data_IF_246601825004
#
_entry.id   IF_246601825004
#
_cell.length_a   1.000
_cell.length_b   1.000
_cell.length_c   1.000
_cell.angle_alpha   90.00
_cell.angle_beta   90.00
_cell.angle_gamma   90.00
#
_symmetry.space_group_name_H-M   'P 1'
#
loop_
_entity.id
_entity.type
_entity.pdbx_description
1 polymer ?
#
# COMPACT_ATOMS: atom_id res chain seq x y z
N UNK A 1 -34.85 2.65 -17.69
CA UNK A 1 -33.96 2.91 -18.87
C UNK A 1 -32.50 2.93 -17.93
N UNK A 2 -31.94 1.78 -18.02
CA UNK A 2 -30.40 1.49 -17.56
C UNK A 2 -30.13 0.20 -17.99
N UNK A 3 -30.85 -0.53 -18.73
CA UNK A 3 -30.36 -1.86 -19.30
C UNK A 3 -29.87 -1.20 -20.45
N UNK A 4 -30.49 -0.35 -21.49
CA UNK A 4 -30.36 -0.36 -22.60
C UNK A 4 -28.89 0.25 -22.74
N UNK A 5 -28.19 0.66 -22.16
CA UNK A 5 -27.08 1.29 -22.34
C UNK A 5 -25.27 0.27 -22.32
N UNK A 6 -25.77 -0.65 -22.17
CA UNK A 6 -24.77 -2.01 -22.14
C UNK A 6 -23.93 -2.20 -20.74
N UNK A 7 -24.71 -1.56 -19.43
CA UNK A 7 -24.32 -2.19 -18.35
C UNK A 7 -24.85 -2.62 -17.32
N UNK A 8 -23.53 -3.87 -17.27
CA UNK A 8 -23.42 -5.43 -16.39
C UNK A 8 -24.47 -5.08 -15.11
N UNK A 9 -24.51 -3.75 -14.79
CA UNK A 9 -25.30 -3.62 -13.23
C UNK A 9 -25.71 -2.10 -12.53
N UNK A 10 -27.23 -1.79 -12.33
CA UNK A 10 -27.42 -0.41 -11.87
C UNK A 10 -27.90 -0.51 -10.49
N UNK A 11 -26.67 0.68 -9.65
CA UNK A 11 -26.88 0.72 -8.32
C UNK A 11 -27.63 1.96 -7.93
N UNK A 12 -28.72 2.58 -7.32
CA UNK A 12 -29.84 3.62 -7.22
C UNK A 12 -28.87 4.52 -5.97
N UNK A 13 -28.90 5.85 -6.21
CA UNK A 13 -28.68 6.26 -4.92
C UNK A 13 -29.70 6.30 -3.81
N UNK A 14 -29.16 6.62 -2.93
CA UNK A 14 -27.66 6.88 -2.30
C UNK A 14 -27.14 5.56 -2.34
N UNK A 15 -25.67 5.47 -2.58
CA UNK A 15 -24.76 4.42 -3.41
C UNK A 15 -24.18 4.10 -1.85
N UNK A 16 -24.51 2.50 -0.91
CA UNK A 16 -24.23 2.04 -0.09
C UNK A 16 -22.81 1.14 -0.60
N UNK A 17 -21.61 1.86 0.08
CA UNK A 17 -20.34 1.24 -0.30
C UNK A 17 -20.29 -0.20 -0.03
N UNK A 18 -21.07 -1.24 0.46
CA UNK A 18 -21.49 -2.37 0.87
C UNK A 18 -21.78 -2.85 -0.65
N UNK A 19 -22.89 -2.89 -0.77
CA UNK A 19 -23.51 -3.19 -2.67
C UNK A 19 -22.76 -2.96 -3.49
N UNK A 20 -21.87 -1.76 -4.07
CA UNK A 20 -20.75 -1.51 -4.59
C UNK A 20 -19.76 -2.21 -4.47
N UNK A 21 -19.02 -2.65 -3.52
CA UNK A 21 -18.16 -3.75 -3.46
C UNK A 21 -18.90 -5.22 -3.36
N UNK A 22 -19.93 -5.42 -3.16
CA UNK A 22 -20.63 -6.88 -4.01
C UNK A 22 -21.04 -6.68 -5.14
N UNK A 23 -21.64 -6.03 -5.64
CA UNK A 23 -21.69 -5.42 -7.07
C UNK A 23 -20.17 -6.21 -7.96
N UNK A 24 -18.89 -5.31 -7.41
CA UNK A 24 -18.07 -4.98 -8.33
C UNK A 24 -17.38 -7.11 -8.16
N UNK A 25 -17.57 -7.75 -6.71
CA UNK A 25 -17.23 -9.05 -6.73
C UNK A 25 -17.70 -9.64 -7.73
N UNK A 26 -18.99 -9.70 -7.42
CA UNK A 26 -19.58 -10.52 -8.36
C UNK A 26 -19.16 -10.55 -9.69
N UNK A 27 -19.47 -9.34 -10.46
CA UNK A 27 -19.03 -9.18 -11.77
C UNK A 27 -17.60 -9.42 -12.36
N UNK A 28 -16.87 -9.20 -11.30
CA UNK A 28 -15.51 -9.48 -11.76
C UNK A 28 -14.60 -10.94 -11.14
N UNK A 29 -15.36 -11.76 -10.43
CA UNK A 29 -15.24 -12.96 -9.94
C UNK A 29 -13.71 -12.68 -8.72
N UNK A 30 -13.72 -11.98 -8.16
CA UNK A 30 -13.01 -11.13 -7.36
C UNK A 30 -13.07 -12.18 -5.57
N UNK A 31 -12.01 -12.46 -5.00
CA UNK A 31 -12.11 -13.35 -3.94
C UNK A 31 -11.47 -12.00 -2.97
N UNK A 32 -12.40 -11.22 -2.17
CA UNK A 32 -11.72 -10.18 -0.95
C UNK A 32 -10.77 -10.65 0.12
N UNK A 33 -9.39 -10.86 -0.05
CA UNK A 33 -8.68 -10.75 1.30
C UNK A 33 -8.65 -10.00 1.81
N UNK A 34 -9.49 -9.82 3.21
CA UNK A 34 -9.72 -8.77 4.48
C UNK A 34 -8.32 -8.99 5.14
N UNK A 35 -7.68 -8.53 5.50
CA UNK A 35 -6.84 -8.40 6.44
C UNK A 35 -7.26 -8.63 8.08
N UNK A 36 -7.70 -9.62 8.48
CA UNK A 36 -7.74 -9.35 10.11
C UNK A 36 -6.91 -8.88 10.19
N UNK A 37 -7.22 -7.71 10.71
CA UNK A 37 -6.77 -6.77 11.87
C UNK A 37 -6.85 -7.72 13.05
N UNK A 38 -5.99 -8.32 13.97
CA UNK A 38 -5.99 -8.81 15.13
C UNK A 38 -6.46 -7.89 15.81
N UNK A 39 -6.95 -8.19 16.51
CA UNK A 39 -8.22 -7.56 17.95
C UNK A 39 -7.56 -7.77 18.93
N UNK A 40 -6.32 -7.17 18.96
CA UNK A 40 -5.61 -7.58 20.29
C UNK A 40 -4.68 -6.43 20.50
N UNK A 41 -5.65 -5.27 20.59
CA UNK A 41 -4.68 -4.22 22.26
C UNK A 41 -6.04 -3.32 22.36
N UNK A 42 -6.97 -3.70 23.24
CA UNK A 42 -7.68 -2.67 24.26
C UNK A 42 -6.84 -1.27 24.80
N UNK A 43 -6.72 -0.49 24.60
CA UNK A 43 -6.59 0.58 25.43
C UNK A 43 -7.39 2.16 24.64
N UNK A 44 -8.50 2.72 25.62
CA UNK A 44 -8.54 4.23 25.25
C UNK A 44 -7.98 5.45 25.77
N UNK A 45 -8.77 6.34 25.08
CA UNK A 45 -7.99 7.24 24.29
C UNK A 45 -7.55 8.88 25.16
N UNK A 46 -6.04 9.17 25.16
CA UNK A 46 -5.85 10.35 25.71
C UNK A 46 -5.20 11.43 24.20
N UNK A 47 -5.81 12.41 23.92
CA UNK A 47 -5.14 13.96 23.88
C UNK A 47 -4.35 13.88 22.16
N UNK A 48 -4.99 14.60 21.40
CA UNK A 48 -4.47 15.77 20.61
C UNK A 48 -2.85 16.03 20.51
N UNK A 49 -2.73 15.26 19.66
CA UNK A 49 -1.20 16.39 19.40
C UNK A 49 -1.03 15.69 17.66
N UNK A 50 -0.62 16.62 17.33
CA UNK A 50 -0.40 17.04 15.63
C UNK A 50 0.79 15.72 15.20
N UNK A 51 0.51 15.18 14.54
CA UNK A 51 1.92 14.75 13.50
C UNK A 51 2.66 13.94 13.67
N UNK A 52 2.73 12.56 12.86
CA UNK A 52 3.71 11.51 12.85
C UNK A 52 4.93 11.37 13.43
N UNK A 53 4.27 10.33 15.03
CA UNK A 53 5.52 9.94 15.14
C UNK A 53 5.77 8.30 14.85
N UNK A 54 6.90 8.54 13.81
CA UNK A 54 7.80 7.47 13.75
C UNK A 54 8.89 7.17 14.86
N UNK A 55 8.47 5.81 16.22
CA UNK A 55 9.49 6.33 16.44
C UNK A 55 10.60 5.74 16.41
N UNK A 56 11.41 6.88 17.39
CA UNK A 56 13.14 6.71 17.25
C UNK A 56 13.32 5.45 17.67
N UNK A 57 14.20 4.43 16.84
CA UNK A 57 14.86 3.77 17.14
C UNK A 57 15.17 2.35 16.14
N UNK A 58 15.00 2.23 15.49
CA UNK A 58 15.16 1.10 14.35
C UNK A 58 15.83 2.27 13.05
N UNK A 59 17.55 2.19 12.97
CA UNK A 59 17.84 2.73 11.89
C UNK A 59 17.94 1.81 10.77
N UNK A 60 17.05 2.88 9.89
CA UNK A 60 16.54 2.16 8.68
C UNK A 60 17.68 2.03 7.45
N UNK A 61 17.94 0.77 7.41
CA UNK A 61 19.47 0.86 6.72
C UNK A 61 19.20 0.93 5.15
N UNK A 62 19.99 1.66 4.29
CA UNK A 62 18.87 1.86 2.64
C UNK A 62 19.91 0.92 2.14
N UNK A 63 19.45 0.13 1.28
CA UNK A 63 19.92 -0.79 0.02
C UNK A 63 21.01 0.18 -0.38
N UNK A 64 21.89 -0.79 -1.61
CA UNK A 64 23.11 0.49 -2.18
C UNK A 64 22.19 0.65 -3.28
N UNK A 65 23.28 2.04 -3.51
CA UNK A 65 22.93 2.71 -4.86
C UNK A 65 22.02 2.41 -6.16
N UNK A 66 22.64 1.52 -6.48
CA UNK A 66 22.48 0.55 -7.82
C UNK A 66 20.92 0.32 -7.73
N UNK A 67 20.86 -0.57 -6.63
CA UNK A 67 19.49 -0.98 -5.95
C UNK A 67 18.05 0.28 -5.63
N UNK A 68 18.64 1.05 -5.16
CA UNK A 68 18.18 2.37 -5.07
C UNK A 68 17.51 3.23 -6.55
N UNK A 69 18.63 3.43 -7.39
CA UNK A 69 17.64 3.96 -8.54
C UNK A 69 17.27 2.99 -9.40
N UNK A 70 17.19 1.87 -9.22
CA UNK A 70 16.40 0.83 -9.85
C UNK A 70 14.94 0.68 -8.97
N UNK A 71 14.95 1.12 -7.79
CA UNK A 71 13.47 1.61 -6.97
C UNK A 71 13.14 2.54 -7.32
N UNK A 72 13.94 3.53 -7.44
CA UNK A 72 13.10 4.79 -8.12
C UNK A 72 12.85 4.90 -9.12
N UNK A 73 13.86 4.60 -10.21
CA UNK A 73 12.71 4.27 -11.76
C UNK A 73 11.80 3.52 -11.71
N UNK A 74 11.22 2.51 -11.29
CA UNK A 74 10.32 1.59 -11.10
C UNK A 74 9.01 2.26 -9.94
N UNK A 75 9.26 3.06 -9.35
CA UNK A 75 8.64 4.23 -8.28
C UNK A 75 7.70 5.32 -9.31
N UNK A 76 8.92 5.73 -10.07
CA UNK A 76 8.71 6.58 -11.27
C UNK A 76 7.71 6.31 -12.46
N UNK A 77 7.83 5.01 -12.64
CA UNK A 77 7.06 4.82 -14.15
C UNK A 77 6.09 3.76 -13.69
N UNK A 78 5.80 4.37 -11.42
CA UNK A 78 3.99 3.87 -11.34
C UNK A 78 3.92 1.93 -11.50
N UNK A 79 5.33 1.12 -11.55
CA UNK A 79 5.39 -0.20 -11.58
C UNK A 79 5.28 -0.54 -10.40
N UNK A 80 4.03 -0.40 -9.87
CA UNK A 80 4.11 -0.53 -8.39
C UNK A 80 4.74 -2.54 -7.95
N UNK A 81 4.16 -3.03 -9.02
CA UNK A 81 4.41 -4.86 -8.85
C UNK A 81 5.83 -5.18 -9.31
N UNK A 82 6.27 -4.42 -10.21
CA UNK A 82 8.14 -4.58 -10.26
C UNK A 82 8.62 -4.11 -8.88
N UNK A 83 8.41 -3.33 -8.59
CA UNK A 83 8.65 -2.14 -7.37
C UNK A 83 9.08 -3.25 -5.86
N UNK A 84 7.38 -4.00 -5.81
CA UNK A 84 7.47 -4.89 -4.58
C UNK A 84 7.88 -6.33 -5.07
N UNK A 85 8.10 -6.91 -6.10
CA UNK A 85 9.03 -7.96 -6.60
C UNK A 85 10.44 -7.36 -5.90
N UNK A 86 11.20 -6.35 -6.54
CA UNK A 86 12.64 -6.30 -6.01
C UNK A 86 12.65 -5.97 -4.55
N UNK A 87 11.55 -5.10 -4.05
CA UNK A 87 11.47 -5.03 -2.74
C UNK A 87 11.60 -6.60 -1.97
N UNK A 88 11.39 -7.60 -2.33
CA UNK A 88 10.92 -8.66 -1.54
C UNK A 88 12.20 -9.34 -2.04
N UNK A 89 13.07 -9.24 -3.14
CA UNK A 89 14.08 -9.44 -2.99
C UNK A 89 15.16 -8.98 -1.76
N UNK A 90 15.39 -7.46 -2.21
CA UNK A 90 16.27 -7.11 -1.15
C UNK A 90 15.98 -7.80 0.15
N UNK A 91 14.96 -8.25 0.53
CA UNK A 91 14.14 -8.34 1.80
C UNK A 91 15.11 -10.08 2.28
N UNK A 92 15.27 -11.06 0.89
CA UNK A 92 15.91 -12.36 0.80
C UNK A 92 17.14 -12.17 0.73
N UNK A 93 17.97 -10.95 0.60
CA UNK A 93 19.61 -10.67 0.38
C UNK A 93 19.55 -10.76 1.69
N UNK A 94 19.28 -9.68 2.62
CA UNK A 94 19.78 -9.03 3.73
C UNK A 94 18.81 -8.24 4.69
N UNK A 95 18.43 -9.04 6.00
CA UNK A 95 17.59 -9.09 6.69
C UNK A 95 17.69 -7.41 7.45
N UNK A 96 18.43 -7.09 7.18
CA UNK A 96 19.16 -5.30 7.75
C UNK A 96 18.19 -3.75 7.00
N UNK A 97 17.36 -4.98 5.43
CA UNK A 97 16.70 -4.23 4.98
C UNK A 97 15.47 -4.09 5.18
N UNK A 98 14.91 -4.78 6.09
CA UNK A 98 13.79 -5.48 6.43
C UNK A 98 12.80 -4.25 6.97
N UNK A 99 13.33 -2.98 7.61
CA UNK A 99 12.71 -2.00 8.01
C UNK A 99 12.35 -1.13 6.93
N UNK A 100 13.69 -0.88 5.50
CA UNK A 100 13.19 0.00 4.33
C UNK A 100 12.00 -0.83 3.64
N UNK A 101 12.12 -2.40 3.41
CA UNK A 101 11.45 -2.97 3.06
C UNK A 101 9.66 -2.54 3.43
N UNK A 102 9.56 -2.92 4.49
CA UNK A 102 8.46 -2.67 5.50
C UNK A 102 8.14 -0.95 4.85
N UNK A 103 8.88 -0.50 5.22
CA UNK A 103 7.91 1.23 5.22
C UNK A 103 7.19 0.96 3.38
N UNK A 104 9.03 0.81 2.45
CA UNK A 104 7.72 1.24 1.02
C UNK A 104 6.58 -0.11 0.60
N UNK A 105 6.73 -1.37 1.28
CA UNK A 105 5.44 -2.27 1.27
C UNK A 105 4.13 -1.53 2.01
N UNK A 106 4.15 -1.03 2.90
CA UNK A 106 3.12 -0.01 3.88
C UNK A 106 2.62 0.93 2.59
N UNK A 107 3.37 1.98 1.85
CA UNK A 107 3.05 2.55 1.53
C UNK A 107 2.59 2.40 -0.62
N UNK A 108 3.06 1.18 -0.57
CA UNK A 108 2.60 0.48 -2.50
C UNK A 108 0.90 0.01 -1.99
N UNK A 109 0.80 -0.61 -0.65
CA UNK A 109 -0.74 -1.32 -0.25
C UNK A 109 -1.63 -0.18 -0.59
N UNK A 110 -0.92 0.91 0.24
CA UNK A 110 -2.16 2.35 0.12
C UNK A 110 -1.91 3.56 -1.13
N UNK A 111 -1.16 2.44 -1.99
CA UNK A 111 -0.99 3.40 -3.43
C UNK A 111 -0.30 4.49 -3.37
N UNK A 112 0.27 4.58 -2.61
CA UNK A 112 1.07 6.23 -2.37
C UNK A 112 2.40 6.47 -2.90
N UNK A 113 2.40 6.34 -4.41
CA UNK A 113 3.62 6.26 -5.04
C UNK A 113 4.22 7.66 -4.93
N UNK A 114 3.94 8.55 -4.34
CA UNK A 114 4.31 9.73 -4.75
C UNK A 114 5.28 9.88 -3.48
N UNK A 115 4.69 9.33 -2.51
CA UNK A 115 5.55 8.83 -0.73
C UNK A 115 6.76 8.10 -1.25
N UNK A 116 6.33 6.88 -2.01
CA UNK A 116 7.20 6.01 -2.37
C UNK A 116 8.76 6.35 -2.73
N UNK A 117 8.35 7.47 -3.95
CA UNK A 117 9.29 8.27 -4.45
C UNK A 117 10.14 8.94 -3.45
N UNK A 118 9.36 9.88 -3.31
CA UNK A 118 9.91 11.06 -2.30
C UNK A 118 11.04 10.12 -1.01
N UNK A 119 10.23 8.92 -0.59
CA UNK A 119 11.41 7.86 0.18
C UNK A 119 12.41 7.71 -0.16
N UNK A 120 12.54 7.00 -1.14
CA UNK A 120 13.03 6.58 -1.92
C UNK A 120 14.61 7.33 -1.88
N UNK A 121 14.19 8.93 -2.39
CA UNK A 121 15.20 10.03 -3.12
C UNK A 121 15.59 10.06 -1.55
N UNK A 122 15.44 10.22 -0.78
CA UNK A 122 15.81 10.50 0.46
C UNK A 122 17.35 9.88 0.69
N UNK A 123 17.19 8.75 0.36
CA UNK A 123 18.26 7.77 0.61
C UNK A 123 19.54 7.60 -0.94
N UNK A 124 18.80 7.57 -1.81
CA UNK A 124 19.84 8.36 -3.23
C UNK A 124 20.95 9.37 -3.33
#
# INVERSE_FOLDING_TARGET
QSREAGCNDFLSKPIQAQDLLETIRYHLGLSWIHQKTDELSTQPPEAEGDLFQTSPGTAIVPPPLEQLNILYDLARKGLIDDLIQQVSKLKQMDKKYMPFVQKIQNLAQEFKIKQIRNFIKKYL
#
